data_IF_166795158432
#
_entry.id   IF_166795158432
#
_cell.length_a   1.000
_cell.length_b   1.000
_cell.length_c   1.000
_cell.angle_alpha   90.00
_cell.angle_beta   90.00
_cell.angle_gamma   90.00
#
_symmetry.space_group_name_H-M   'P 1'
#
loop_
_entity.id
_entity.type
_entity.pdbx_description
1 polymer ?
#
# COMPACT_ATOMS: atom_id res chain seq x y z
N UNK A 1 -52.40 -42.32 54.49
CA UNK A 1 -53.88 -42.57 54.22
C UNK A 1 -53.49 -41.78 52.96
N UNK A 2 -53.71 -42.16 51.66
CA UNK A 2 -52.85 -42.60 50.29
C UNK A 2 -52.35 -40.93 49.96
N UNK A 3 -51.58 -41.23 49.36
CA UNK A 3 -51.54 -42.06 47.81
C UNK A 3 -49.85 -42.06 46.68
N UNK A 4 -49.24 -43.83 47.09
CA UNK A 4 -47.59 -43.28 45.99
C UNK A 4 -48.59 -43.94 44.54
N UNK A 5 -47.57 -42.87 43.79
CA UNK A 5 -47.66 -42.96 42.58
C UNK A 5 -46.16 -43.64 42.08
N UNK A 6 -46.56 -44.95 41.38
CA UNK A 6 -45.54 -45.66 40.79
C UNK A 6 -45.61 -45.19 39.36
N UNK A 7 -44.46 -44.02 38.62
CA UNK A 7 -43.96 -43.63 37.50
C UNK A 7 -43.28 -44.69 36.81
N UNK A 8 -43.77 -45.95 36.30
CA UNK A 8 -43.18 -46.26 35.10
C UNK A 8 -42.27 -46.12 33.83
N UNK A 9 -41.27 -45.54 34.07
CA UNK A 9 -40.64 -45.16 32.55
C UNK A 9 -40.38 -45.98 31.58
N UNK A 10 -40.79 -46.36 30.55
CA UNK A 10 -40.33 -47.57 29.62
C UNK A 10 -38.99 -46.66 29.23
N UNK A 11 -37.89 -47.94 29.30
CA UNK A 11 -36.52 -47.31 28.73
C UNK A 11 -36.85 -47.59 26.79
N UNK A 12 -36.33 -46.86 26.68
CA UNK A 12 -36.01 -47.01 24.83
C UNK A 12 -34.80 -47.01 24.73
N UNK A 13 -34.32 -48.42 24.26
CA UNK A 13 -33.03 -48.44 23.41
C UNK A 13 -32.95 -48.01 21.65
N UNK A 14 -32.33 -46.44 21.99
CA UNK A 14 -32.08 -46.32 20.83
C UNK A 14 -30.77 -46.72 20.17
N UNK A 15 -30.56 -47.86 19.21
CA UNK A 15 -29.66 -48.61 18.47
C UNK A 15 -29.03 -47.48 17.52
N UNK A 16 -28.29 -46.85 18.30
CA UNK A 16 -27.09 -45.62 16.78
C UNK A 16 -25.98 -46.38 16.41
N UNK A 17 -26.50 -46.66 15.52
CA UNK A 17 -25.29 -47.10 14.29
C UNK A 17 -24.34 -45.73 14.22
N UNK A 18 -22.87 -46.12 14.34
CA UNK A 18 -21.88 -45.60 14.28
C UNK A 18 -21.40 -45.00 12.65
N UNK A 19 -21.60 -44.40 11.95
CA UNK A 19 -21.36 -44.06 10.54
C UNK A 19 -19.60 -43.80 10.25
N UNK A 20 -18.57 -44.65 10.56
CA UNK A 20 -17.23 -44.31 10.43
C UNK A 20 -16.79 -43.34 9.25
N UNK A 21 -16.53 -42.01 9.62
CA UNK A 21 -15.53 -41.06 8.51
C UNK A 21 -14.66 -41.35 8.47
N UNK A 22 -14.59 -41.68 7.17
CA UNK A 22 -13.32 -41.85 6.46
C UNK A 22 -12.30 -40.51 6.85
N UNK A 23 -11.18 -40.81 6.94
CA UNK A 23 -10.05 -39.52 7.15
C UNK A 23 -9.56 -39.11 5.89
N UNK A 24 -10.23 -38.32 5.26
CA UNK A 24 -9.90 -37.58 3.45
C UNK A 24 -8.72 -36.83 4.64
N UNK A 25 -7.64 -37.03 4.17
CA UNK A 25 -5.97 -36.15 4.39
C UNK A 25 -6.64 -34.60 4.14
N UNK A 26 -7.28 -34.07 4.45
CA UNK A 26 -7.19 -32.14 4.50
C UNK A 26 -5.78 -31.81 4.69
N UNK A 27 -5.11 -31.84 3.53
CA UNK A 27 -3.90 -31.13 3.60
C UNK A 27 -4.18 -30.01 3.49
N UNK A 28 -4.26 -29.07 4.33
CA UNK A 28 -4.04 -27.68 4.33
C UNK A 28 -3.00 -27.56 4.19
N UNK A 29 -3.02 -26.89 2.89
CA UNK A 29 -2.11 -26.15 1.75
C UNK A 29 -2.35 -24.78 2.65
N UNK A 30 -0.87 -24.08 3.96
CA UNK A 30 -0.52 -23.37 4.13
C UNK A 30 0.24 -22.38 3.11
N UNK A 31 -0.73 -21.91 2.42
CA UNK A 31 -0.01 -20.57 1.69
C UNK A 31 0.72 -19.76 2.45
N UNK A 32 2.23 -20.17 2.72
CA UNK A 32 2.87 -18.91 3.72
C UNK A 32 3.02 -17.37 2.44
N UNK A 33 2.20 -16.73 3.03
CA UNK A 33 1.79 -15.57 2.01
C UNK A 33 3.75 -14.77 2.39
N UNK A 34 4.40 -14.90 1.21
CA UNK A 34 5.59 -14.32 1.91
C UNK A 34 5.57 -13.08 1.10
N UNK A 35 5.71 -12.09 2.14
CA UNK A 35 6.18 -10.71 1.74
C UNK A 35 7.18 -9.81 1.21
N UNK A 36 7.40 -9.12 0.25
CA UNK A 36 8.80 -8.77 0.17
C UNK A 36 9.36 -8.22 1.47
N UNK A 37 11.15 -8.15 1.34
CA UNK A 37 11.59 -7.51 2.74
C UNK A 37 11.36 -6.05 2.46
N UNK A 38 11.29 -5.34 1.50
CA UNK A 38 11.53 -3.90 1.53
C UNK A 38 10.04 -2.96 0.40
N UNK A 39 10.07 -2.00 0.25
CA UNK A 39 9.31 -1.20 -0.66
C UNK A 39 10.06 -0.57 -1.12
N UNK A 40 10.19 -1.05 -2.76
CA UNK A 40 10.45 -0.34 -3.93
C UNK A 40 9.72 0.82 -4.12
N UNK A 41 9.98 1.98 -4.42
CA UNK A 41 9.50 3.34 -4.63
C UNK A 41 10.39 4.05 -5.38
N UNK A 42 9.51 5.09 -6.67
CA UNK A 42 9.81 5.90 -7.30
C UNK A 42 10.33 6.98 -6.58
N UNK A 43 11.63 7.36 -6.54
CA UNK A 43 11.90 8.70 -5.95
C UNK A 43 12.54 9.97 -6.61
N UNK A 44 11.47 11.17 -6.64
CA UNK A 44 11.86 12.08 -7.26
C UNK A 44 13.08 13.14 -6.45
N UNK A 45 14.22 12.64 -6.39
CA UNK A 45 15.71 13.42 -5.72
C UNK A 45 15.94 14.46 -6.76
N UNK A 46 16.84 15.28 -6.15
CA UNK A 46 18.07 16.43 -7.13
C UNK A 46 19.31 15.81 -6.81
N UNK A 47 20.34 16.01 -8.00
CA UNK A 47 21.30 15.79 -8.28
C UNK A 47 21.98 17.01 -9.57
N UNK A 48 23.13 17.52 -8.69
CA UNK A 48 23.95 18.87 -9.59
C UNK A 48 23.06 19.45 -9.89
N UNK A 49 21.53 20.13 -8.74
CA UNK A 49 20.71 20.96 -8.97
C UNK A 49 19.78 21.09 -10.33
N UNK A 50 18.92 19.33 -10.11
CA UNK A 50 18.43 19.33 -11.50
C UNK A 50 17.64 18.09 -10.87
N UNK A 51 16.27 18.05 -10.98
CA UNK A 51 15.66 16.45 -10.62
C UNK A 51 15.64 15.70 -11.19
N UNK A 52 16.11 14.44 -10.52
CA UNK A 52 15.99 13.26 -11.37
C UNK A 52 15.35 11.94 -10.55
N UNK A 53 15.11 11.12 -11.62
CA UNK A 53 14.05 9.59 -10.94
C UNK A 53 15.14 8.73 -10.51
N UNK A 54 15.01 8.23 -9.64
CA UNK A 54 15.80 6.64 -8.88
C UNK A 54 14.59 6.00 -7.75
N UNK A 55 15.13 4.58 -8.39
CA UNK A 55 14.35 3.39 -7.32
C UNK A 55 15.17 3.22 -6.15
N UNK A 56 14.32 3.62 -4.81
CA UNK A 56 14.92 3.56 -3.69
C UNK A 56 14.21 1.96 -2.98
N UNK A 57 14.80 1.31 -2.31
CA UNK A 57 14.72 0.19 -1.20
C UNK A 57 14.44 1.03 0.13
N UNK A 58 13.35 1.11 0.20
CA UNK A 58 13.14 1.90 1.79
C UNK A 58 14.11 0.73 3.01
N UNK A 59 14.66 1.57 3.81
CA UNK A 59 15.38 1.06 4.99
C UNK A 59 15.13 1.36 6.25
N UNK A 60 14.85 1.12 7.80
CA UNK A 60 14.28 -0.24 7.53
C UNK A 60 13.21 -0.60 7.02
N UNK A 61 13.32 -2.05 6.02
CA UNK A 61 11.95 -2.98 5.41
C UNK A 61 10.72 -2.96 6.51
N UNK A 62 9.97 -3.77 5.32
CA UNK A 62 8.32 -4.83 6.45
C UNK A 62 9.29 -5.00 7.66
N UNK A 63 7.83 -5.23 8.68
CA UNK A 63 8.01 -5.38 9.80
C UNK A 63 6.94 -6.40 9.76
N UNK A 64 6.62 -7.33 10.51
CA UNK A 64 5.47 -8.09 11.19
C UNK A 64 4.33 -7.44 11.84
N UNK A 65 3.42 -7.05 11.21
CA UNK A 65 1.95 -6.34 12.59
C UNK A 65 1.78 -7.45 13.70
N UNK A 66 1.78 -6.52 14.53
CA UNK A 66 1.28 -6.97 15.97
C UNK A 66 -0.54 -6.80 16.24
N UNK A 67 -1.14 -5.39 14.88
CA UNK A 67 -1.89 -4.99 15.59
C UNK A 67 -3.42 -5.62 15.62
N UNK A 68 -4.37 -5.25 16.05
CA UNK A 68 -5.47 -5.88 15.72
C UNK A 68 -5.94 -5.37 14.34
N UNK A 69 -6.49 -6.29 13.89
CA UNK A 69 -7.64 -6.22 12.56
C UNK A 69 -5.89 -6.17 11.10
N UNK A 70 -5.22 -6.33 11.70
CA UNK A 70 -3.79 -6.44 10.67
C UNK A 70 -2.71 -7.26 11.03
N UNK A 71 -2.91 -8.39 12.00
CA UNK A 71 -1.82 -8.88 12.39
C UNK A 71 -0.99 -10.23 11.74
N UNK A 72 -0.02 -10.27 11.75
CA UNK A 72 0.32 -11.44 10.80
C UNK A 72 1.08 -10.57 9.40
N UNK A 73 0.29 -9.13 8.83
CA UNK A 73 0.87 -9.08 7.58
C UNK A 73 1.97 -8.11 7.63
N UNK A 74 2.42 -7.81 6.83
CA UNK A 74 3.60 -7.23 6.33
C UNK A 74 3.03 -5.09 6.64
N UNK A 75 4.09 -4.73 7.09
CA UNK A 75 3.81 -3.11 8.14
C UNK A 75 4.99 -2.08 7.81
N UNK A 76 4.70 -1.13 7.11
CA UNK A 76 6.42 -0.54 7.32
C UNK A 76 5.66 1.30 7.33
N UNK A 77 6.39 1.60 8.16
CA UNK A 77 6.52 2.65 8.51
C UNK A 77 6.57 3.94 7.79
N UNK A 78 6.21 4.50 7.15
CA UNK A 78 6.39 5.94 6.46
C UNK A 78 6.32 6.91 7.09
N UNK A 79 6.63 7.01 8.43
CA UNK A 79 7.03 8.58 9.10
C UNK A 79 5.10 8.92 9.60
N UNK A 80 5.78 10.03 10.48
CA UNK A 80 4.36 10.57 11.15
C UNK A 80 4.15 11.30 10.29
N UNK A 81 2.66 11.87 9.94
CA UNK A 81 2.13 13.16 9.57
C UNK A 81 1.91 14.06 10.33
N UNK A 82 2.54 14.91 10.18
CA UNK A 82 3.11 16.10 11.46
C UNK A 82 2.48 16.58 10.78
N UNK A 83 1.96 17.40 9.23
CA UNK A 83 1.20 18.42 8.80
C UNK A 83 -0.60 17.79 8.28
N UNK A 84 -0.53 18.98 7.06
CA UNK A 84 -2.27 18.33 6.59
C UNK A 84 -2.02 16.98 5.81
N UNK A 85 -2.76 16.15 5.79
CA UNK A 85 -2.98 15.11 4.97
C UNK A 85 -3.97 15.38 3.59
N UNK A 86 -3.77 15.97 2.60
CA UNK A 86 -5.32 16.25 1.59
C UNK A 86 -5.33 15.18 0.47
N UNK A 87 -6.68 14.70 0.14
CA UNK A 87 -7.02 13.88 -0.70
C UNK A 87 -7.35 14.59 -2.05
N UNK A 88 -6.69 14.39 -3.40
CA UNK A 88 -7.26 15.07 -4.57
C UNK A 88 -7.37 14.49 -5.61
N UNK A 89 -8.75 14.92 -6.43
CA UNK A 89 -9.18 14.57 -7.43
C UNK A 89 -8.87 15.11 -8.70
N UNK A 90 -7.82 14.77 -9.03
CA UNK A 90 -7.27 15.24 -10.21
C UNK A 90 -7.73 14.72 -11.66
N UNK A 91 -8.76 15.08 -12.90
CA UNK A 91 -9.03 14.78 -13.61
C UNK A 91 -7.91 14.22 -14.73
N UNK A 92 -8.35 13.21 -15.27
CA UNK A 92 -7.46 12.65 -16.81
C UNK A 92 -7.06 14.19 -17.66
N UNK A 93 -6.00 13.76 -18.04
CA UNK A 93 -5.35 14.89 -18.98
C UNK A 93 -4.85 16.23 -18.50
N UNK A 94 -4.70 16.31 -17.45
CA UNK A 94 -4.22 17.06 -16.42
C UNK A 94 -2.86 16.89 -16.42
N UNK A 95 -2.40 18.43 -16.89
CA UNK A 95 -0.85 18.56 -17.11
C UNK A 95 -1.13 19.45 -15.90
N UNK A 96 0.27 18.96 -14.81
CA UNK A 96 0.83 19.73 -13.68
C UNK A 96 1.47 20.63 -14.07
N UNK A 97 1.89 21.21 -14.74
CA UNK A 97 2.88 21.83 -15.33
C UNK A 97 4.58 21.75 -14.66
N UNK A 98 5.60 22.29 -15.29
CA UNK A 98 6.60 22.35 -14.70
C UNK A 98 6.62 22.65 -12.98
N UNK A 99 7.06 21.94 -12.17
CA UNK A 99 7.02 22.31 -10.70
C UNK A 99 7.92 21.31 -10.04
N UNK A 100 8.50 21.75 -8.63
CA UNK A 100 9.33 21.26 -8.21
C UNK A 100 8.37 20.87 -6.88
N UNK A 101 8.69 19.89 -5.75
CA UNK A 101 8.29 19.64 -4.81
C UNK A 101 8.09 20.61 -4.10
N UNK A 102 6.74 21.43 -3.67
CA UNK A 102 6.35 21.95 -2.88
C UNK A 102 7.28 21.64 -1.37
N UNK A 103 7.20 20.22 -1.16
CA UNK A 103 8.18 20.20 0.17
C UNK A 103 8.43 18.43 0.23
N UNK A 104 9.13 18.05 0.91
CA UNK A 104 9.49 16.44 0.76
C UNK A 104 8.12 15.93 1.33
N UNK A 105 7.65 15.09 0.99
CA UNK A 105 5.99 14.66 0.55
C UNK A 105 6.36 13.46 0.03
N UNK A 106 5.37 12.06 0.86
CA UNK A 106 4.67 11.42 0.05
C UNK A 106 3.79 11.39 -0.79
N UNK A 107 3.57 11.05 -1.77
CA UNK A 107 2.67 11.19 -2.88
C UNK A 107 1.84 9.82 -3.07
N UNK A 108 0.75 9.35 -2.96
CA UNK A 108 0.26 8.04 -3.17
C UNK A 108 -1.22 8.28 -3.89
N UNK A 109 -0.49 7.74 -5.53
CA UNK A 109 -1.91 7.64 -6.21
C UNK A 109 -2.93 6.31 -6.09
N UNK A 110 -4.15 6.44 -5.28
CA UNK A 110 -4.79 5.51 -5.55
C UNK A 110 -5.33 4.97 -6.52
N UNK A 111 -5.81 5.83 -7.66
CA UNK A 111 -6.26 4.93 -9.00
C UNK A 111 -5.53 5.84 -10.11
N UNK A 112 -5.88 5.46 -11.39
CA UNK A 112 -5.20 6.37 -12.91
C UNK A 112 -3.71 5.81 -12.71
N UNK A 113 -3.17 6.95 -13.65
CA UNK A 113 -1.76 6.98 -14.22
C UNK A 113 -1.30 8.16 -14.03
N UNK A 114 -0.15 8.38 -13.13
CA UNK A 114 0.75 9.54 -13.35
C UNK A 114 1.86 9.55 -14.70
N UNK A 115 2.07 10.16 -15.53
CA UNK A 115 3.16 9.98 -16.08
C UNK A 115 4.22 11.22 -16.06
N UNK A 116 5.28 11.37 -14.70
CA UNK A 116 6.28 12.18 -14.93
C UNK A 116 7.61 12.08 -15.96
N UNK A 117 7.86 13.49 -16.22
CA UNK A 117 9.05 13.50 -16.97
C UNK A 117 10.15 14.71 -16.54
N UNK A 118 11.06 14.59 -16.84
CA UNK A 118 12.22 15.42 -16.72
C UNK A 118 12.50 16.58 -17.31
N UNK A 119 12.75 17.88 -17.61
CA UNK A 119 13.00 18.81 -18.35
C UNK A 119 14.28 18.78 -19.13
N UNK A 120 15.37 17.95 -18.58
CA UNK A 120 16.82 18.15 -19.03
C UNK A 120 16.93 16.28 -18.74
N UNK A 121 15.92 15.66 -18.84
CA UNK A 121 16.54 13.95 -19.27
C UNK A 121 15.43 13.35 -19.87
N UNK A 122 16.12 12.36 -20.58
CA UNK A 122 14.76 11.17 -20.93
C UNK A 122 14.09 10.64 -20.17
N UNK A 123 14.39 10.47 -19.10
CA UNK A 123 14.01 9.48 -17.91
C UNK A 123 12.50 9.96 -18.28
N UNK A 124 11.47 9.11 -17.59
CA UNK A 124 10.55 9.03 -17.19
C UNK A 124 9.54 8.03 -16.23
N UNK A 125 8.68 8.30 -15.50
CA UNK A 125 8.02 7.31 -14.74
C UNK A 125 6.37 7.61 -15.07
N UNK A 126 6.15 6.29 -14.95
CA UNK A 126 4.94 6.09 -15.22
C UNK A 126 3.90 5.20 -13.90
N UNK A 127 3.44 5.96 -12.84
CA UNK A 127 3.31 5.41 -11.57
C UNK A 127 1.89 5.12 -11.68
N UNK A 128 1.57 4.10 -11.93
CA UNK A 128 0.06 3.22 -11.45
C UNK A 128 -0.30 3.76 -10.73
N UNK A 129 -1.70 3.91 -10.38
CA UNK A 129 -2.32 4.21 -8.86
C UNK A 129 -2.68 2.62 -8.46
N UNK A 130 -2.66 2.59 -7.15
CA UNK A 130 -2.57 1.59 -6.22
C UNK A 130 -1.45 1.31 -5.97
N UNK A 131 -1.18 -0.64 -5.64
CA UNK A 131 -0.24 -1.32 -5.31
C UNK A 131 1.41 -0.67 -5.62
N UNK A 132 1.63 0.07 -6.27
CA UNK A 132 3.00 0.58 -7.01
C UNK A 132 2.70 1.96 -7.24
N UNK A 133 1.64 2.77 -6.50
CA UNK A 133 1.33 4.29 -7.14
C UNK A 133 1.89 5.12 -5.98
N UNK A 134 2.52 4.77 -4.66
CA UNK A 134 3.48 5.34 -4.42
C UNK A 134 4.66 6.28 -4.52
N UNK A 135 4.94 7.47 -4.50
CA UNK A 135 6.23 7.67 -4.82
C UNK A 135 6.76 8.89 -3.42
N UNK A 136 7.79 9.11 -3.41
CA UNK A 136 8.53 9.63 -2.28
C UNK A 136 9.15 10.80 -3.48
N UNK A 137 9.01 12.36 -3.30
CA UNK A 137 9.19 13.81 -3.88
C UNK A 137 9.89 14.40 -2.90
N UNK A 138 11.32 14.57 -2.95
CA UNK A 138 12.24 14.94 -2.18
C UNK A 138 13.34 16.36 -3.20
N UNK A 139 12.40 16.11 -4.22
CA UNK A 139 13.03 17.29 -5.07
C UNK A 139 12.50 18.73 -4.78
N UNK A 140 12.86 19.51 -3.88
CA UNK A 140 12.06 20.32 -3.42
C UNK A 140 13.34 21.90 -3.63
N UNK A 141 12.48 23.02 -3.99
CA UNK A 141 13.40 24.09 -4.45
C UNK A 141 14.70 24.24 -3.61
N UNK A 142 14.64 24.17 -2.43
CA UNK A 142 15.77 24.27 -1.85
C UNK A 142 17.29 23.53 -1.93
N UNK A 143 17.07 22.52 -2.72
CA UNK A 143 17.59 21.27 -2.95
C UNK A 143 18.23 21.55 -4.11
N UNK A 144 17.46 22.10 -5.30
CA UNK A 144 17.43 22.15 -6.58
C UNK A 144 18.11 23.96 -6.82
N UNK A 145 18.84 23.93 -6.25
CA UNK A 145 19.71 25.52 -6.10
C UNK A 145 20.26 25.89 -7.35
N UNK A 146 20.22 27.08 -7.96
CA UNK A 146 20.18 27.55 -9.19
C UNK A 146 19.92 27.21 -10.67
N UNK A 147 19.14 26.20 -11.01
CA UNK A 147 18.95 26.23 -12.41
C UNK A 147 17.18 26.62 -12.93
N UNK A 148 16.79 27.15 -11.41
CA UNK A 148 15.23 27.43 -12.14
C UNK A 148 14.95 28.50 -11.32
N UNK A 149 14.62 29.60 -12.05
CA UNK A 149 14.53 31.39 -12.31
C UNK A 149 12.49 31.47 -11.74
N UNK A 150 12.86 31.28 -10.72
CA UNK A 150 11.15 31.99 -10.31
C UNK A 150 9.45 31.23 -11.40
N UNK A 151 10.13 30.23 -12.15
CA UNK A 151 8.80 29.79 -13.17
C UNK A 151 9.27 28.84 -14.07
N UNK A 152 10.58 28.17 -13.52
CA UNK A 152 10.78 26.94 -14.28
C UNK A 152 11.25 26.29 -13.03
N UNK A 153 10.70 24.18 -13.50
CA UNK A 153 10.64 23.56 -12.33
C UNK A 153 11.00 22.39 -13.39
N UNK A 154 11.32 20.74 -12.48
CA UNK A 154 11.83 20.09 -12.91
C UNK A 154 11.44 18.95 -12.86
N UNK A 155 10.11 18.29 -12.90
CA UNK A 155 8.98 18.05 -13.94
C UNK A 155 7.99 17.99 -13.77
N UNK A 156 7.16 17.43 -15.10
CA UNK A 156 6.08 17.78 -15.63
C UNK A 156 4.92 16.78 -15.27
N UNK A 157 3.85 16.76 -14.52
CA UNK A 157 3.05 15.77 -14.46
C UNK A 157 1.98 15.41 -15.61
N UNK A 158 1.51 14.14 -16.30
CA UNK A 158 0.30 14.02 -16.59
C UNK A 158 -0.73 13.36 -16.60
N UNK A 159 -1.67 13.36 -15.73
CA UNK A 159 -2.63 12.36 -15.26
C UNK A 159 -3.33 11.77 -16.22
N UNK A 160 -4.10 10.52 -16.16
CA UNK A 160 -4.62 9.50 -16.97
C UNK A 160 -5.69 9.31 -16.52
N UNK A 161 -6.92 8.77 -16.47
CA UNK A 161 -7.87 8.28 -16.28
C UNK A 161 -7.49 6.76 -16.61
N UNK A 162 -7.95 5.72 -15.80
CA UNK A 162 -7.53 4.35 -15.78
C UNK A 162 -8.18 4.03 -17.19
#
# INVERSE_FOLDING_TARGET
MPLLHTLLTTFLAASTTALAASPNPTTTSSTTTTFPNTLNITTLTAHNNQSVLECWALDPGYSTSAQAGVSGTAMLNLGPVTSNATNLLIPGEYNGGLHNAPTIQWVIFLSGVAHITLPNSTDEAWIVGGKNGAILALDTAEIVWLSCTHSQACYEGVYSAP
#
